data_IF_132318559126
#
_entry.id   IF_132318559126
#
_cell.length_a   1.000
_cell.length_b   1.000
_cell.length_c   1.000
_cell.angle_alpha   90.00
_cell.angle_beta   90.00
_cell.angle_gamma   90.00
#
_symmetry.space_group_name_H-M   'P 1'
#
loop_
_entity.id
_entity.type
_entity.pdbx_description
1 polymer ?
#
# COMPACT_ATOMS: atom_id res chain seq x y z
N UNK A 1 12.34 17.48 -13.81
CA UNK A 1 12.36 16.01 -13.34
C UNK A 1 11.91 15.38 -12.42
N UNK A 2 11.72 14.41 -12.75
CA UNK A 2 10.38 13.19 -11.84
C UNK A 2 11.57 12.15 -11.02
N UNK A 3 11.23 12.00 -9.76
CA UNK A 3 12.11 11.22 -8.96
C UNK A 3 11.22 10.36 -8.55
N UNK A 4 11.55 9.06 -8.48
CA UNK A 4 11.48 7.53 -7.45
C UNK A 4 11.90 7.09 -6.53
N UNK A 5 11.49 7.36 -5.06
CA UNK A 5 12.04 6.33 -4.04
C UNK A 5 11.61 4.94 -3.83
N UNK A 6 12.67 3.81 -4.16
CA UNK A 6 12.37 2.85 -3.91
C UNK A 6 12.51 2.09 -2.24
N UNK A 7 11.63 1.58 -1.62
CA UNK A 7 12.01 1.40 -0.38
C UNK A 7 12.68 -0.49 -0.72
N UNK A 8 13.36 -0.71 -0.18
CA UNK A 8 13.99 -2.28 -0.47
C UNK A 8 13.77 -3.31 0.94
N UNK A 9 13.94 -4.58 0.66
CA UNK A 9 13.99 -5.18 1.78
C UNK A 9 15.74 -5.40 1.66
N UNK A 10 16.06 -5.66 3.51
CA UNK A 10 17.58 -5.28 3.30
C UNK A 10 17.87 -7.40 4.23
N UNK A 11 16.95 -7.53 5.00
CA UNK A 11 17.17 -8.75 6.14
C UNK A 11 17.53 -10.17 5.37
N UNK A 12 18.46 -10.82 5.87
CA UNK A 12 18.61 -12.05 5.79
C UNK A 12 17.39 -12.95 5.94
N UNK A 13 16.73 -12.48 6.85
CA UNK A 13 15.45 -13.54 7.17
C UNK A 13 14.62 -13.22 6.01
N UNK A 14 14.75 -12.42 5.39
CA UNK A 14 13.59 -11.76 4.34
C UNK A 14 14.32 -12.56 2.55
N UNK A 15 15.26 -13.19 3.21
CA UNK A 15 15.54 -13.28 1.65
C UNK A 15 16.25 -12.69 0.86
N UNK A 16 16.24 -11.10 1.25
CA UNK A 16 16.56 -9.94 0.88
C UNK A 16 18.17 -9.13 0.27
N UNK A 17 18.14 -8.76 -0.33
CA UNK A 17 19.75 -8.31 -0.93
C UNK A 17 19.57 -7.14 -0.96
N UNK A 18 18.78 -6.31 -0.80
CA UNK A 18 18.59 -4.58 -0.54
C UNK A 18 19.50 -3.97 0.32
N UNK A 19 19.84 -2.84 0.42
CA UNK A 19 20.49 -2.05 1.32
C UNK A 19 20.28 -0.59 2.32
N UNK A 20 18.97 -0.57 1.23
CA UNK A 20 18.33 0.93 2.37
C UNK A 20 17.01 0.95 1.20
N UNK A 21 17.20 2.42 1.36
CA UNK A 21 16.08 3.12 0.39
C UNK A 21 16.91 4.08 -0.74
N UNK A 22 16.33 3.58 -1.64
CA UNK A 22 17.35 4.18 -3.17
C UNK A 22 16.25 5.36 -3.50
N UNK A 23 16.84 6.42 -4.28
CA UNK A 23 16.67 7.91 -4.89
C UNK A 23 17.02 7.46 -6.63
N UNK A 24 15.90 7.59 -7.18
CA UNK A 24 15.96 8.26 -8.82
C UNK A 24 16.07 8.88 -9.36
N UNK A 25 16.47 9.50 -10.53
CA UNK A 25 16.54 10.50 -11.17
C UNK A 25 15.85 9.59 -12.48
N UNK A 26 14.05 10.15 -12.96
CA UNK A 26 13.99 9.83 -13.98
C UNK A 26 14.00 10.73 -14.90
N UNK A 27 14.60 10.64 -16.78
CA UNK A 27 14.63 11.02 -17.54
C UNK A 27 13.37 11.10 -17.89
N UNK A 28 12.85 12.46 -18.66
CA UNK A 28 11.29 12.91 -18.90
C UNK A 28 11.74 12.32 -20.59
N UNK A 29 12.74 12.65 -20.47
CA UNK A 29 13.17 12.33 -22.44
C UNK A 29 13.36 10.78 -23.02
N UNK A 30 13.73 9.68 -21.97
CA UNK A 30 14.05 8.55 -22.41
C UNK A 30 13.43 7.58 -21.28
N UNK A 31 12.66 8.18 -19.81
CA UNK A 31 12.10 7.68 -19.44
C UNK A 31 12.96 6.70 -18.24
N UNK A 32 14.11 6.86 -18.90
CA UNK A 32 15.47 6.47 -17.91
C UNK A 32 15.91 6.17 -16.57
N UNK A 33 15.97 5.13 -15.78
CA UNK A 33 15.91 5.68 -14.38
C UNK A 33 17.56 5.73 -14.05
N UNK A 34 18.00 6.54 -13.14
CA UNK A 34 19.74 6.88 -12.56
C UNK A 34 19.68 6.52 -11.50
N UNK A 35 20.01 5.78 -10.30
CA UNK A 35 20.34 6.22 -9.15
C UNK A 35 21.20 6.96 -8.80
N UNK A 36 20.47 7.89 -8.04
CA UNK A 36 21.16 9.28 -7.49
C UNK A 36 21.44 8.76 -6.27
N UNK A 37 21.16 8.04 -5.29
CA UNK A 37 21.51 7.93 -3.82
C UNK A 37 20.60 6.38 -3.28
N UNK A 38 21.88 6.09 -2.54
CA UNK A 38 21.43 4.58 -2.22
C UNK A 38 21.78 5.34 -0.15
N UNK A 39 20.59 5.03 0.24
CA UNK A 39 20.68 5.88 1.43
C UNK A 39 20.84 4.10 2.57
N UNK A 40 21.52 4.10 3.38
CA UNK A 40 21.53 2.96 4.31
C UNK A 40 20.55 3.38 5.59
N UNK A 41 19.48 2.57 5.29
CA UNK A 41 18.68 3.21 6.41
C UNK A 41 18.44 2.06 7.86
N UNK A 42 17.79 2.27 8.94
CA UNK A 42 17.32 0.98 9.54
C UNK A 42 16.49 0.13 8.62
N UNK A 43 16.58 -1.36 9.16
CA UNK A 43 16.55 -2.27 8.10
C UNK A 43 15.34 -2.28 7.23
N UNK A 44 15.16 -2.71 6.19
CA UNK A 44 13.41 -3.00 5.63
C UNK A 44 12.75 -1.88 5.57
N UNK A 45 13.60 -0.94 4.93
CA UNK A 45 12.32 0.48 4.65
C UNK A 45 11.60 -0.16 3.61
N UNK A 46 10.42 -0.39 4.20
CA UNK A 46 9.63 -1.62 3.71
C UNK A 46 7.80 -0.75 2.76
N UNK A 47 7.75 0.35 3.49
CA UNK A 47 6.73 1.20 2.56
C UNK A 47 6.81 2.66 2.67
N UNK A 48 6.68 3.70 2.12
CA UNK A 48 6.77 4.87 2.11
C UNK A 48 5.81 5.77 1.89
N UNK A 49 5.33 6.96 2.00
CA UNK A 49 4.46 8.26 2.00
C UNK A 49 5.25 9.80 1.79
N UNK A 50 5.07 10.73 1.21
CA UNK A 50 5.79 12.08 1.05
C UNK A 50 4.25 12.63 1.98
N UNK A 51 4.35 13.62 2.69
CA UNK A 51 4.13 14.52 3.15
C UNK A 51 3.20 15.51 1.71
N UNK A 52 1.84 15.95 2.09
CA UNK A 52 0.79 16.73 0.99
C UNK A 52 1.48 17.61 0.16
N UNK A 53 2.97 17.98 0.54
CA UNK A 53 3.25 19.15 -0.09
C UNK A 53 4.80 18.51 -1.11
N UNK A 54 5.00 17.48 -0.74
CA UNK A 54 6.30 16.69 -1.26
C UNK A 54 7.74 17.14 -1.12
N UNK A 55 7.32 17.75 0.50
CA UNK A 55 8.79 18.30 1.00
C UNK A 55 9.61 17.22 1.71
N UNK A 56 8.58 16.58 2.09
CA UNK A 56 9.17 14.94 3.34
C UNK A 56 8.78 13.82 2.93
N UNK A 57 9.71 12.51 2.93
CA UNK A 57 9.12 11.42 2.68
C UNK A 57 9.25 10.75 4.30
N UNK A 58 8.04 9.75 4.14
CA UNK A 58 8.11 9.15 6.13
C UNK A 58 8.68 7.49 5.10
N UNK A 59 9.35 6.74 6.15
CA UNK A 59 9.50 5.75 5.65
C UNK A 59 8.92 5.09 7.00
N UNK A 60 8.69 3.52 6.85
CA UNK A 60 8.50 2.45 7.76
C UNK A 60 9.42 1.33 7.69
N UNK A 61 9.94 1.11 8.79
CA UNK A 61 11.01 0.18 8.96
C UNK A 61 10.32 -1.44 9.57
N UNK A 62 10.08 -1.69 8.19
CA UNK A 62 9.27 -3.74 8.47
C UNK A 62 10.19 -4.46 9.43
N UNK A 63 9.52 -5.38 10.46
CA UNK A 63 9.88 -5.80 11.19
C UNK A 63 10.64 -5.74 12.51
N UNK A 64 10.52 -4.29 12.61
CA UNK A 64 11.02 -3.29 13.82
C UNK A 64 9.76 -2.61 14.44
N UNK A 65 10.18 -1.56 15.34
CA UNK A 65 9.35 -0.64 15.49
C UNK A 65 9.35 0.88 15.53
N UNK A 66 10.65 0.97 14.43
CA UNK A 66 10.41 2.28 14.37
C UNK A 66 9.87 2.95 12.77
N UNK A 67 9.99 4.30 12.78
CA UNK A 67 9.90 5.05 11.58
C UNK A 67 10.25 6.33 11.49
N UNK A 68 10.71 6.70 10.42
CA UNK A 68 11.95 7.61 9.67
C UNK A 68 11.60 9.10 9.21
N UNK A 69 11.83 9.71 8.95
CA UNK A 69 11.28 10.88 8.56
C UNK A 69 12.92 11.73 7.62
N UNK A 70 12.74 12.08 6.67
CA UNK A 70 13.46 12.59 5.33
C UNK A 70 12.98 13.75 5.16
N UNK A 71 13.78 14.84 4.50
CA UNK A 71 14.21 16.02 3.91
C UNK A 71 14.05 15.45 2.70
N UNK A 72 13.44 15.91 1.27
CA UNK A 72 13.08 15.90 0.32
C UNK A 72 14.58 17.12 -0.45
N UNK A 73 15.64 17.04 -1.04
CA UNK A 73 16.28 18.27 -1.38
C UNK A 73 15.67 18.20 -2.73
N UNK A 74 16.20 19.41 -3.30
CA UNK A 74 16.11 20.51 -4.80
C UNK A 74 16.72 19.34 -5.82
N UNK A 75 17.77 18.60 -5.61
CA UNK A 75 18.39 17.50 -6.41
C UNK A 75 17.84 16.10 -6.31
N UNK A 76 16.76 15.88 -5.27
CA UNK A 76 15.74 14.51 -5.21
C UNK A 76 16.99 13.81 -4.20
N UNK A 77 17.70 14.08 -3.65
CA UNK A 77 18.41 13.37 -2.33
C UNK A 77 17.50 13.30 -1.13
N UNK A 78 17.81 12.24 -0.57
CA UNK A 78 17.04 12.60 1.25
C UNK A 78 18.51 13.09 2.11
N UNK A 79 17.81 13.57 3.03
CA UNK A 79 18.21 14.04 4.28
C UNK A 79 17.78 13.64 5.52
N UNK A 80 18.33 13.31 6.33
CA UNK A 80 17.62 12.46 7.91
C UNK A 80 17.42 13.72 8.36
N UNK A 81 16.20 13.70 8.88
CA UNK A 81 15.52 14.30 9.84
C UNK A 81 15.33 13.87 11.32
N UNK A 82 14.49 12.57 11.56
CA UNK A 82 14.70 12.20 13.15
C UNK A 82 13.93 10.72 12.42
N UNK A 83 14.15 9.74 13.61
CA UNK A 83 13.65 8.53 13.85
C UNK A 83 12.63 8.64 14.91
N UNK A 84 11.53 7.62 15.18
CA UNK A 84 10.89 7.53 16.04
C UNK A 84 10.26 5.87 16.69
N UNK A 85 10.61 5.64 17.90
CA UNK A 85 9.71 4.83 18.43
C UNK A 85 8.31 4.91 18.28
N UNK A 86 7.76 3.49 17.78
CA UNK A 86 6.35 3.88 17.20
C UNK A 86 5.63 2.80 18.61
N UNK A 87 6.39 1.77 19.38
CA UNK A 87 5.72 0.50 20.62
C UNK A 87 4.84 -0.73 19.73
N UNK A 88 4.76 -0.17 18.38
CA UNK A 88 4.21 -1.60 17.78
C UNK A 88 5.25 -1.84 16.91
N UNK A 89 5.46 -3.12 17.18
CA UNK A 89 6.21 -4.17 16.06
C UNK A 89 5.98 -4.35 14.56
N UNK A 90 6.39 -4.05 13.62
CA UNK A 90 6.43 -4.65 11.99
C UNK A 90 5.39 -3.28 11.50
N UNK A 91 5.85 -1.84 11.61
CA UNK A 91 4.97 -1.16 10.73
C UNK A 91 5.10 -1.08 9.50
N UNK A 92 4.06 -1.46 8.80
CA UNK A 92 3.89 -1.74 7.38
C UNK A 92 3.54 -1.28 6.67
N UNK A 93 2.53 0.19 6.69
CA UNK A 93 1.94 1.48 5.78
C UNK A 93 2.09 2.60 6.40
N UNK A 94 1.65 3.59 6.31
CA UNK A 94 2.36 5.16 6.32
C UNK A 94 1.54 5.76 5.63
N UNK A 95 0.53 6.94 6.21
CA UNK A 95 -0.12 8.12 5.25
C UNK A 95 -0.26 9.59 5.97
N UNK A 96 -0.47 10.22 5.42
CA UNK A 96 -0.49 11.64 5.99
C UNK A 96 -1.76 12.11 5.94
N UNK A 97 -2.58 12.50 7.03
CA UNK A 97 -3.69 12.99 7.39
C UNK A 97 -4.16 14.33 6.09
N UNK A 98 -5.38 15.08 6.22
CA UNK A 98 -5.84 15.68 5.42
C UNK A 98 -5.50 16.89 5.32
N UNK A 99 -4.95 17.25 7.03
CA UNK A 99 -4.20 18.17 6.87
C UNK A 99 -3.19 18.75 7.32
N UNK A 100 -1.90 17.74 6.70
CA UNK A 100 -0.79 17.33 6.98
C UNK A 100 -0.08 17.58 7.87
N UNK A 101 -1.01 17.30 9.31
CA UNK A 101 -0.60 17.94 10.66
C UNK A 101 -0.32 16.14 11.44
N UNK A 102 -0.45 15.27 11.04
CA UNK A 102 -0.50 14.22 10.97
C UNK A 102 0.10 13.03 10.72
N UNK A 103 0.79 12.25 10.62
CA UNK A 103 1.09 10.57 9.79
C UNK A 103 0.47 9.37 10.46
N UNK A 104 -0.10 8.88 10.18
CA UNK A 104 -0.84 7.36 10.05
C UNK A 104 -0.47 6.15 10.38
N UNK A 105 0.15 5.19 10.62
CA UNK A 105 0.99 4.24 10.54
C UNK A 105 -0.06 2.89 11.20
N UNK A 106 0.30 1.80 10.15
CA UNK A 106 -0.43 0.77 10.63
C UNK A 106 0.50 0.04 11.07
N UNK A 107 0.76 -0.98 12.15
CA UNK A 107 1.76 -1.88 12.96
C UNK A 107 0.76 -3.28 12.85
N UNK A 108 1.66 -4.09 11.92
CA UNK A 108 0.87 -5.64 11.31
C UNK A 108 0.98 -6.33 12.72
N UNK A 109 2.37 -6.64 13.14
CA UNK A 109 2.38 -7.32 14.55
C UNK A 109 2.23 -6.61 15.99
N UNK A 110 2.19 -5.27 16.02
CA UNK A 110 1.53 -4.42 16.72
C UNK A 110 0.40 -4.51 16.95
N UNK A 111 -0.62 -5.03 16.09
CA UNK A 111 -1.97 -5.13 15.81
C UNK A 111 -2.79 -3.41 15.91
N UNK A 112 -2.29 -2.72 15.49
CA UNK A 112 -2.60 -1.44 15.96
C UNK A 112 -2.10 -0.66 14.58
N UNK A 113 -2.90 0.76 15.14
CA UNK A 113 -2.65 1.92 14.08
C UNK A 113 -2.33 3.36 15.30
N UNK A 114 -1.04 3.69 14.61
CA UNK A 114 -0.57 4.91 15.43
C UNK A 114 -1.31 6.09 14.48
N UNK A 115 -1.64 7.06 15.34
CA UNK A 115 -1.57 9.11 14.91
C UNK A 115 -0.18 9.63 15.34
N UNK A 116 0.55 10.09 14.46
CA UNK A 116 2.15 10.55 14.97
C UNK A 116 1.69 12.07 14.17
N UNK A 117 2.27 12.63 15.28
CA UNK A 117 2.26 14.79 14.88
C UNK A 117 2.94 14.60 13.95
N UNK A 118 3.15 15.43 13.18
CA UNK A 118 4.09 16.47 12.61
C UNK A 118 4.24 17.24 12.37
N UNK A 119 5.38 17.70 12.80
CA UNK A 119 6.17 18.95 13.16
C UNK A 119 6.25 19.90 11.82
N UNK A 120 6.15 21.45 11.80
CA UNK A 120 6.01 22.11 10.65
C UNK A 120 7.48 21.99 9.87
N UNK A 121 8.58 21.37 10.56
CA UNK A 121 10.08 20.91 9.82
C UNK A 121 10.04 20.05 9.39
N UNK A 122 8.79 18.60 8.95
CA UNK A 122 8.84 17.47 8.49
C UNK A 122 9.20 16.23 9.38
N UNK A 123 9.71 16.76 10.79
CA UNK A 123 10.21 15.42 11.79
C UNK A 123 8.71 14.93 11.97
N UNK A 124 9.15 13.54 12.62
CA UNK A 124 8.02 13.42 13.67
C UNK A 124 8.03 13.37 14.90
N UNK A 125 7.12 14.19 15.42
CA UNK A 125 6.54 14.44 16.85
C UNK A 125 5.83 12.68 17.49
N UNK A 126 5.59 13.39 18.69
CA UNK A 126 4.39 12.45 19.43
C UNK A 126 3.48 11.46 18.83
N UNK A 127 3.31 10.63 19.42
CA UNK A 127 2.13 9.90 19.00
C UNK A 127 0.87 9.91 19.88
N UNK A 128 -0.13 10.87 19.60
CA UNK A 128 -1.65 11.49 20.34
C UNK A 128 -2.44 10.63 20.10
N UNK A 129 -2.44 9.45 19.01
CA UNK A 129 -3.74 8.42 19.18
C UNK A 129 -3.29 7.14 19.44
N UNK A 130 -3.71 6.18 19.51
CA UNK A 130 -3.17 4.40 19.10
C UNK A 130 -4.52 4.08 19.45
N UNK A 131 -5.20 3.38 18.33
CA UNK A 131 -6.32 2.54 17.77
C UNK A 131 -5.85 1.01 17.78
N UNK A 132 -6.08 0.12 18.77
CA UNK A 132 -5.34 -1.25 18.96
C UNK A 132 -6.84 -2.34 18.08
N UNK A 133 -6.48 -3.22 17.54
CA UNK A 133 -7.42 -3.82 16.55
C UNK A 133 -7.38 -5.14 17.87
N UNK A 134 -8.56 -5.44 18.65
CA UNK A 134 -8.40 -7.07 19.44
C UNK A 134 -8.83 -8.11 18.56
N UNK A 135 -8.22 -9.04 18.41
CA UNK A 135 -8.04 -10.74 18.30
C UNK A 135 -9.56 -11.26 18.93
N UNK A 136 -9.38 -12.45 18.68
CA UNK A 136 -10.29 -13.29 18.92
C UNK A 136 -10.66 -13.92 20.86
N UNK A 137 -9.23 -13.60 21.05
CA UNK A 137 -9.53 -13.97 22.75
C UNK A 137 -8.69 -12.36 23.52
N UNK A 138 -9.37 -12.83 24.55
CA UNK A 138 -8.07 -11.89 25.52
C UNK A 138 -6.59 -11.86 25.11
N UNK A 139 -6.17 -10.85 25.12
CA UNK A 139 -4.83 -10.57 24.89
C UNK A 139 -4.10 -11.02 23.46
N UNK A 140 -5.11 -11.50 21.99
CA UNK A 140 -4.87 -11.53 21.04
C UNK A 140 -5.12 -10.31 20.06
N UNK A 141 -4.56 -9.89 18.93
CA UNK A 141 -4.60 -8.86 17.92
C UNK A 141 -4.98 -9.50 16.61
N UNK A 142 -5.59 -8.50 16.02
CA UNK A 142 -6.04 -8.25 14.82
C UNK A 142 -4.58 -7.99 14.05
N UNK A 143 -4.22 -8.48 12.83
CA UNK A 143 -2.93 -7.94 12.57
C UNK A 143 -2.85 -7.03 11.39
N UNK A 144 -2.68 -5.21 11.71
CA UNK A 144 -2.97 -4.12 11.01
C UNK A 144 -2.03 -4.25 9.85
N UNK A 145 -2.46 -4.49 8.06
CA UNK A 145 -1.59 -4.64 7.45
C UNK A 145 -1.82 -3.34 6.61
N UNK A 146 -3.01 -2.77 6.62
CA UNK A 146 -2.77 -1.27 5.83
C UNK A 146 -3.46 -0.25 6.85
N UNK A 147 -3.41 0.97 6.70
CA UNK A 147 -4.19 2.03 6.81
C UNK A 147 -4.12 3.24 5.81
N UNK A 148 -5.88 2.92 5.13
CA UNK A 148 -5.93 4.38 3.88
C UNK A 148 -6.89 5.20 4.33
N UNK A 149 -6.86 6.15 3.49
CA UNK A 149 -8.29 7.79 3.88
C UNK A 149 -9.12 7.21 2.62
N UNK A 150 -10.46 7.47 3.31
CA UNK A 150 -11.29 7.87 2.24
C UNK A 150 -11.12 8.60 1.11
N UNK A 151 -11.70 9.25 -0.35
CA UNK A 151 -11.58 10.38 -1.00
C UNK A 151 -11.57 11.55 -0.21
N UNK A 152 -12.12 11.82 0.52
CA UNK A 152 -12.35 13.03 1.59
C UNK A 152 -11.03 12.95 2.63
N UNK A 153 -10.48 12.02 3.02
CA UNK A 153 -9.82 11.66 3.90
C UNK A 153 -10.32 12.24 5.41
N UNK A 154 -12.10 12.12 4.86
CA UNK A 154 -12.66 11.91 6.55
C UNK A 154 -12.82 10.46 7.50
N UNK A 155 -12.62 9.46 6.68
CA UNK A 155 -12.37 8.30 7.20
C UNK A 155 -11.54 7.55 6.76
N UNK A 156 -10.73 6.77 8.05
CA UNK A 156 -9.43 5.79 7.85
C UNK A 156 -9.76 4.30 7.72
N UNK A 157 -9.83 3.76 6.83
CA UNK A 157 -9.81 2.36 6.55
C UNK A 157 -9.02 1.58 7.29
N UNK A 158 -8.80 0.73 8.30
CA UNK A 158 -8.19 -0.37 8.82
C UNK A 158 -8.12 -1.81 8.45
N UNK A 159 -6.85 -2.00 7.75
CA UNK A 159 -7.41 -3.69 6.99
C UNK A 159 -6.39 -4.43 7.96
N UNK A 160 -7.21 -5.75 8.40
CA UNK A 160 -6.54 -6.33 9.20
C UNK A 160 -6.63 -8.14 8.93
N UNK A 161 -5.44 -8.17 8.88
CA UNK A 161 -5.04 -10.15 8.81
C UNK A 161 -5.59 -10.68 10.48
N UNK A 162 -6.48 -11.92 9.99
CA UNK A 162 -6.89 -13.05 11.30
C UNK A 162 -5.29 -13.61 11.74
N UNK A 163 -4.56 -14.06 10.99
CA UNK A 163 -3.28 -14.80 11.22
C UNK A 163 -3.78 -15.95 12.52
N UNK A 164 -4.61 -16.65 12.07
CA UNK A 164 -5.37 -17.50 12.83
C UNK A 164 -5.85 -17.20 14.42
N UNK A 165 -5.52 -15.90 15.03
CA UNK A 165 -5.85 -15.05 16.49
C UNK A 165 -7.02 -13.94 16.31
N UNK A 166 -6.43 -13.05 15.04
CA UNK A 166 -7.74 -12.06 14.75
C UNK A 166 -8.37 -12.48 13.80
N UNK A 167 -9.14 -11.19 13.59
CA UNK A 167 -10.32 -11.52 12.84
C UNK A 167 -9.87 -10.49 11.11
N UNK A 168 -10.12 -11.20 10.47
CA UNK A 168 -9.73 -10.70 8.64
C UNK A 168 -10.90 -9.67 9.16
N UNK A 169 -10.60 -8.44 8.88
CA UNK A 169 -11.10 -7.31 8.96
C UNK A 169 -11.03 -6.17 8.46
N UNK A 170 -11.82 -5.22 7.86
CA UNK A 170 -11.84 -3.76 7.70
C UNK A 170 -12.16 -2.84 8.56
N UNK A 171 -11.81 -2.34 9.84
CA UNK A 171 -12.39 -1.41 10.40
C UNK A 171 -12.39 0.48 9.91
N UNK A 172 -13.50 0.59 10.02
CA UNK A 172 -13.83 2.41 9.57
C UNK A 172 -13.74 3.13 10.64
N UNK A 173 -12.73 3.88 10.94
CA UNK A 173 -12.81 5.31 12.07
C UNK A 173 -13.08 6.30 10.99
N UNK A 174 -13.69 7.36 11.99
CA UNK A 174 -14.32 8.74 11.65
C UNK A 174 -12.74 9.40 12.19
N UNK A 175 -12.05 10.42 11.50
CA UNK A 175 -10.84 10.92 11.47
C UNK A 175 -11.68 12.60 12.36
N UNK A 176 -10.49 12.91 13.45
CA UNK A 176 -10.71 14.27 13.93
C UNK A 176 -9.46 14.66 13.98
N UNK A 177 -9.36 15.79 12.94
CA UNK A 177 -8.27 16.52 12.52
C UNK A 177 -7.70 17.69 13.36
N UNK A 178 -8.44 17.83 14.32
CA UNK A 178 -8.15 18.61 15.86
C UNK A 178 -7.24 18.45 16.57
N UNK A 179 -7.34 17.40 17.07
CA UNK A 179 -6.39 16.02 17.88
C UNK A 179 -6.01 15.27 17.42
N UNK A 180 -6.31 14.52 16.20
CA UNK A 180 -5.46 13.47 15.55
C UNK A 180 -6.59 11.99 15.93
N UNK A 181 -7.58 12.19 16.95
CA UNK A 181 -8.39 10.97 17.58
C UNK A 181 -8.78 10.17 16.39
N UNK A 182 -9.12 8.82 16.99
CA UNK A 182 -10.02 8.22 15.67
C UNK A 182 -11.28 7.54 16.33
N UNK A 183 -12.22 7.43 16.36
CA UNK A 183 -13.83 6.76 16.53
C UNK A 183 -14.10 5.68 15.33
N UNK A 184 -14.38 4.35 15.97
CA UNK A 184 -14.91 3.41 15.42
C UNK A 184 -16.13 3.90 14.75
N UNK A 185 -16.42 3.30 13.44
CA UNK A 185 -17.89 3.58 12.98
C UNK A 185 -18.46 2.53 12.39
N UNK A 186 -17.23 1.45 11.80
CA UNK A 186 -17.82 0.38 11.47
C UNK A 186 -16.57 -0.78 11.16
N UNK A 187 -17.42 -2.24 11.31
CA UNK A 187 -16.07 -2.77 11.00
C UNK A 187 -16.71 -4.36 9.85
N UNK A 188 -16.35 -4.54 9.02
CA UNK A 188 -16.12 -5.00 7.92
C UNK A 188 -15.60 -6.83 9.00
N UNK A 189 -16.08 -7.93 8.81
CA UNK A 189 -15.47 -8.94 8.78
C UNK A 189 -15.69 -9.76 7.65
N UNK A 190 -14.51 -10.32 6.95
CA UNK A 190 -14.34 -10.94 5.74
C UNK A 190 -14.95 -12.48 6.03
N UNK A 191 -14.60 -13.37 5.15
CA UNK A 191 -14.12 -14.93 5.60
C UNK A 191 -13.07 -15.19 6.05
N UNK A 192 -13.19 -16.27 7.20
CA UNK A 192 -11.97 -17.19 7.73
C UNK A 192 -11.32 -17.54 6.92
N UNK A 193 -9.75 -16.92 7.09
CA UNK A 193 -8.65 -17.31 6.35
C UNK A 193 -8.30 -16.88 4.62
N UNK A 194 -9.10 -15.64 4.80
CA UNK A 194 -9.22 -15.12 3.35
C UNK A 194 -7.75 -13.75 3.93
N UNK A 195 -7.62 -13.81 4.53
CA UNK A 195 -6.50 -12.82 5.26
C UNK A 195 -6.79 -11.43 4.36
N UNK A 196 -7.03 -10.61 4.45
CA UNK A 196 -7.52 -9.06 4.15
C UNK A 196 -6.47 -8.28 4.10
N UNK A 197 -5.45 -7.75 2.56
CA UNK A 197 -4.86 -7.30 2.61
C UNK A 197 -4.20 -6.03 2.30
N UNK A 198 -4.65 -5.14 1.36
CA UNK A 198 -5.41 -3.90 0.89
C UNK A 198 -6.62 -3.70 0.14
N UNK A 199 -6.79 -2.19 0.45
CA UNK A 199 -7.76 -1.69 0.03
C UNK A 199 -7.84 -0.96 -1.17
N UNK A 200 -8.38 -0.61 -2.17
CA UNK A 200 -8.59 0.30 -3.15
C UNK A 200 -9.78 1.09 -3.04
N UNK A 201 -10.22 2.92 -2.84
CA UNK A 201 -11.26 3.20 -2.83
C UNK A 201 -11.58 4.16 -3.66
N UNK A 202 -12.67 3.68 -4.62
CA UNK A 202 -12.74 4.49 -6.35
C UNK A 202 -13.11 5.87 -6.01
N UNK A 203 -12.51 6.78 -6.68
CA UNK A 203 -12.74 7.88 -6.68
C UNK A 203 -14.22 9.02 -7.07
N UNK A 204 -15.27 8.12 -6.50
CA UNK A 204 -16.75 8.27 -6.32
C UNK A 204 -16.75 8.34 -4.78
N UNK A 205 -15.98 7.50 -4.07
CA UNK A 205 -16.11 7.45 -2.66
C UNK A 205 -17.31 6.59 -2.14
N UNK A 206 -17.86 6.01 -2.81
CA UNK A 206 -18.36 4.36 -2.61
C UNK A 206 -18.35 2.96 -3.05
N UNK A 207 -17.45 2.92 -3.63
CA UNK A 207 -16.67 1.52 -3.64
C UNK A 207 -15.64 1.23 -3.12
N UNK A 208 -15.40 0.38 -2.88
CA UNK A 208 -14.57 0.21 -1.92
C UNK A 208 -13.99 -1.95 -2.17
N UNK A 209 -12.86 -1.76 -2.90
CA UNK A 209 -12.21 -3.04 -3.17
C UNK A 209 -11.28 -3.43 -2.45
N UNK A 210 -11.49 -4.51 -1.55
CA UNK A 210 -10.23 -5.20 -0.80
C UNK A 210 -9.80 -6.40 -1.45
N UNK A 211 -8.38 -6.51 -1.47
CA UNK A 211 -7.96 -7.63 -1.52
C UNK A 211 -7.54 -8.47 -0.70
N UNK A 212 -8.00 -9.73 -1.12
CA UNK A 212 -8.03 -11.29 0.25
C UNK A 212 -6.17 -11.86 -0.25
N UNK A 213 -5.44 -11.78 1.05
CA UNK A 213 -3.96 -12.43 0.61
C UNK A 213 -3.72 -13.61 0.64
N UNK A 214 -4.50 -14.84 1.23
CA UNK A 214 -4.96 -16.02 1.13
C UNK A 214 -5.78 -16.46 0.48
N UNK A 215 -6.81 -16.03 0.73
CA UNK A 215 -8.54 -16.13 -0.26
C UNK A 215 -7.99 -16.24 -1.46
N UNK A 216 -7.53 -15.62 -2.26
CA UNK A 216 -6.76 -14.77 -3.63
C UNK A 216 -8.14 -14.75 -4.64
N UNK A 217 -8.81 -13.74 -3.63
CA UNK A 217 -10.11 -12.98 -4.41
C UNK A 217 -9.98 -11.33 -4.21
N UNK A 218 -10.97 -10.84 -4.71
CA UNK A 218 -11.68 -9.54 -4.61
C UNK A 218 -12.24 -9.14 -4.05
N UNK A 219 -12.86 -8.79 -2.86
CA UNK A 219 -13.96 -8.20 -3.04
C UNK A 219 -14.65 -6.89 -2.86
N UNK A 220 -15.17 -6.72 -3.59
CA UNK A 220 -16.41 -5.33 -3.57
C UNK A 220 -17.23 -4.75 -2.27
N UNK A 221 -16.83 -3.36 -1.93
CA UNK A 221 -18.19 -3.67 -0.94
C UNK A 221 -18.39 -1.91 -1.45
N UNK A 222 -19.52 -1.73 -1.25
CA UNK A 222 -20.03 -0.59 -0.96
C UNK A 222 -19.85 0.33 0.40
N UNK A 223 -19.58 1.42 0.05
CA UNK A 223 -18.91 2.46 1.59
C UNK A 223 -20.56 3.56 1.88
N UNK A 224 -20.92 3.88 2.22
CA UNK A 224 -21.73 4.79 3.10
C UNK A 224 -21.01 5.88 3.66
N UNK A 225 -20.59 7.01 2.61
CA UNK A 225 -19.32 7.89 3.06
C UNK A 225 -20.38 8.74 4.26
N UNK A 226 -21.33 9.04 4.20
CA UNK A 226 -22.40 9.73 5.46
C UNK A 226 -21.95 9.39 6.94
N UNK A 227 -22.27 7.98 7.19
CA UNK A 227 -21.74 6.92 8.26
C UNK A 227 -20.76 6.48 8.53
N UNK A 228 -20.30 6.41 7.52
CA UNK A 228 -19.08 5.14 7.37
C UNK A 228 -19.28 3.77 7.62
N UNK A 229 -20.13 3.25 7.03
CA UNK A 229 -20.32 2.27 7.02
C UNK A 229 -20.08 1.13 5.24
N UNK A 230 -19.58 -0.07 5.65
CA UNK A 230 -19.91 -0.80 4.40
C UNK A 230 -20.40 -1.96 4.79
N UNK A 231 -20.62 -2.87 3.09
CA UNK A 231 -21.35 -3.45 2.77
C UNK A 231 -20.58 -4.23 1.33
N UNK A 232 -20.55 -5.41 1.73
CA UNK A 232 -20.34 -6.56 0.88
C UNK A 232 -21.30 -6.81 -0.42
N UNK A 233 -20.86 -6.79 -1.11
CA UNK A 233 -21.71 -7.45 -2.73
C UNK A 233 -21.11 -8.22 -3.18
N UNK A 234 -19.52 -8.42 -3.52
CA UNK A 234 -19.53 -9.03 -4.92
C UNK A 234 -17.83 -9.50 -4.38
N UNK A 235 -17.93 -10.89 -4.80
CA UNK A 235 -16.61 -11.59 -4.45
C UNK A 235 -15.54 -12.26 -5.76
N UNK A 236 -14.72 -11.92 -6.50
CA UNK A 236 -14.35 -12.38 -7.84
C UNK A 236 -13.21 -13.18 -6.90
N UNK A 237 -12.44 -14.14 -8.19
CA UNK A 237 -10.65 -14.86 -7.51
C UNK A 237 -10.45 -13.80 -8.14
N UNK A 238 -8.54 -13.79 -7.92
CA UNK A 238 -7.84 -13.17 -8.00
C UNK A 238 -6.70 -13.77 -9.43
N UNK A 239 -6.65 -15.36 -9.46
CA UNK A 239 -5.82 -16.12 -9.80
C UNK A 239 -7.15 -17.15 -11.25
N UNK A 240 -6.60 -17.36 -12.32
CA UNK A 240 -7.42 -17.97 -13.50
C UNK A 240 -8.47 -19.28 -13.07
N UNK A 241 -9.67 -19.28 -13.45
CA UNK A 241 -10.02 -20.88 -12.67
C UNK A 241 -9.45 -22.12 -13.69
N UNK A 242 -8.13 -21.82 -14.41
CA UNK A 242 -7.65 -22.91 -14.88
C UNK A 242 -6.08 -23.06 -14.22
N UNK A 243 -5.89 -22.35 -13.02
CA UNK A 243 -4.67 -22.56 -12.37
C UNK A 243 -5.24 -23.31 -10.62
N UNK A 244 -4.73 -24.25 -10.65
CA UNK A 244 -4.32 -25.20 -9.45
C UNK A 244 -3.59 -25.48 -8.61
N UNK A 245 -2.40 -24.39 -8.82
CA UNK A 245 -1.26 -24.16 -7.66
C UNK A 245 -1.58 -22.89 -6.74
N UNK A 246 -0.52 -23.07 -5.87
CA UNK A 246 -0.62 -22.18 -4.53
C UNK A 246 -1.00 -20.37 -5.24
N UNK A 247 -1.24 -19.91 -4.12
CA UNK A 247 -1.65 -18.46 -4.71
C UNK A 247 -1.23 -17.52 -3.26
N UNK A 248 -0.74 -16.18 -3.16
CA UNK A 248 -0.89 -15.43 -2.38
C UNK A 248 -0.88 -13.91 -3.13
N UNK A 249 -2.48 -13.43 -3.28
CA UNK A 249 -2.53 -12.27 -3.64
C UNK A 249 -2.05 -10.87 -3.09
N UNK A 250 -1.22 -10.04 -3.34
CA UNK A 250 -0.84 -9.12 -2.73
C UNK A 250 -1.37 -7.25 -3.05
N UNK A 251 -1.41 -6.50 -3.53
CA UNK A 251 -1.62 -5.39 -3.79
C UNK A 251 -2.77 -4.69 -4.96
N UNK A 252 -3.54 -3.98 -4.64
CA UNK A 252 -4.77 -3.29 -5.39
C UNK A 252 -4.33 -1.91 -5.83
N UNK A 253 -4.63 -1.57 -7.14
CA UNK A 253 -4.52 -0.57 -7.64
C UNK A 253 -5.69 0.00 -8.58
N UNK A 254 -6.02 1.35 -8.17
CA UNK A 254 -7.24 1.80 -9.61
C UNK A 254 -6.65 2.15 -10.28
N UNK A 255 -7.10 2.66 -11.63
CA UNK A 255 -6.45 3.37 -12.95
C UNK A 255 -7.16 4.74 -12.61
N UNK A 256 -6.70 6.01 -12.68
CA UNK A 256 -7.11 7.15 -12.49
C UNK A 256 -8.54 8.10 -12.75
N UNK A 257 -8.88 7.03 -13.26
CA UNK A 257 -10.65 7.42 -13.41
C UNK A 257 -12.01 6.80 -12.73
N UNK A 258 -10.60 5.20 -12.08
CA UNK A 258 -11.62 4.34 -11.46
C UNK A 258 -11.92 3.10 -12.23
N UNK A 259 -12.17 3.06 -13.94
CA UNK A 259 -12.46 1.91 -14.68
C UNK A 259 -11.77 0.67 -14.30
N UNK A 260 -10.77 0.92 -14.28
CA UNK A 260 -10.02 -0.70 -14.24
C UNK A 260 -9.36 -0.92 -12.48
N UNK A 261 -9.56 -1.95 -12.21
CA UNK A 261 -8.79 -2.39 -11.30
C UNK A 261 -7.75 -3.51 -11.36
N UNK A 262 -6.68 -3.33 -10.47
CA UNK A 262 -5.51 -4.11 -10.78
C UNK A 262 -5.07 -4.97 -9.44
N UNK A 263 -4.92 -6.14 -9.52
CA UNK A 263 -4.33 -7.11 -8.48
C UNK A 263 -3.57 -7.28 -8.91
N UNK A 264 -2.43 -8.41 -7.76
CA UNK A 264 -1.08 -8.62 -8.53
C UNK A 264 -1.09 -10.10 -7.18
N UNK A 265 -0.59 -11.02 -8.11
CA UNK A 265 -0.50 -12.41 -7.65
C UNK A 265 0.59 -12.93 -6.96
N UNK A 266 1.27 -13.13 -5.86
CA UNK A 266 2.73 -13.50 -5.94
C UNK A 266 2.86 -14.77 -6.02
N UNK A 267 3.87 -15.59 -6.32
CA UNK A 267 3.45 -17.19 -6.62
C UNK A 267 2.83 -17.28 -7.71
N UNK A 268 2.01 -16.98 -8.46
CA UNK A 268 1.48 -16.95 -9.77
C UNK A 268 2.22 -16.00 -10.60
N UNK A 269 3.05 -14.78 -10.18
CA UNK A 269 3.96 -14.09 -10.76
C UNK A 269 3.00 -13.43 -11.57
N UNK A 270 2.00 -12.88 -11.65
CA UNK A 270 0.66 -12.28 -12.40
C UNK A 270 0.25 -10.49 -11.91
N UNK A 271 -0.59 -9.95 -12.88
CA UNK A 271 -1.44 -8.87 -12.31
C UNK A 271 -2.86 -9.49 -12.69
N UNK A 272 -3.84 -9.02 -12.12
CA UNK A 272 -5.14 -9.65 -12.79
C UNK A 272 -5.85 -8.09 -12.96
N UNK A 273 -6.45 -8.12 -13.93
CA UNK A 273 -7.69 -6.92 -14.05
C UNK A 273 -9.24 -7.24 -14.30
N UNK A 274 -9.54 -6.23 -13.92
CA UNK A 274 -11.00 -5.91 -13.54
C UNK A 274 -11.35 -4.56 -14.01
N UNK A 275 -12.72 -4.78 -14.77
CA UNK A 275 -13.17 -3.40 -15.07
C UNK A 275 -14.27 -3.32 -14.30
N UNK A 276 -14.54 -2.18 -14.13
CA UNK A 276 -15.24 -1.51 -13.00
C UNK A 276 -16.85 -0.71 -13.61
N UNK A 277 -18.44 -1.55 -13.64
CA UNK A 277 -18.83 -0.42 -13.85
C UNK A 277 -19.66 0.46 -12.80
N UNK A 278 -19.35 1.21 -13.39
CA UNK A 278 -19.39 2.85 -13.07
C UNK A 278 -20.61 3.39 -12.21
N UNK A 279 -21.71 2.77 -12.48
CA UNK A 279 -22.87 3.40 -12.08
C UNK A 279 -22.96 2.20 -10.93
N UNK A 280 -22.99 0.84 -10.76
CA UNK A 280 -22.84 -0.29 -9.53
C UNK A 280 -21.73 -0.51 -8.94
N UNK A 281 -20.35 -0.40 -9.47
CA UNK A 281 -19.22 -0.70 -8.73
C UNK A 281 -19.13 -2.08 -8.80
N UNK A 282 -19.60 -3.16 -9.62
CA UNK A 282 -19.42 -4.45 -9.78
C UNK A 282 -18.53 -4.48 -10.89
N UNK A 283 -17.31 -5.73 -10.46
CA UNK A 283 -16.46 -6.13 -11.50
C UNK A 283 -16.61 -7.12 -12.46
N UNK A 284 -15.75 -7.02 -13.43
CA UNK A 284 -15.82 -8.17 -14.32
C UNK A 284 -14.17 -8.03 -14.88
N UNK A 285 -14.27 -9.51 -14.44
CA UNK A 285 -12.77 -9.77 -14.99
C UNK A 285 -12.07 -9.63 -16.84
N UNK A 286 -11.28 -8.87 -16.94
CA UNK A 286 -10.77 -8.73 -18.20
C UNK A 286 -9.54 -9.64 -18.72
N UNK A 287 -8.93 -10.13 -17.64
CA UNK A 287 -7.63 -11.16 -17.73
C UNK A 287 -6.30 -10.70 -16.94
N UNK A 288 -5.59 -11.86 -17.27
CA UNK A 288 -4.17 -11.84 -16.32
C UNK A 288 -2.80 -11.29 -17.28
N UNK A 289 -1.99 -10.76 -16.77
CA UNK A 289 -0.58 -10.40 -17.17
C UNK A 289 0.39 -10.85 -16.58
N UNK A 290 1.40 -11.35 -16.72
CA UNK A 290 2.59 -11.82 -16.04
C UNK A 290 3.62 -10.27 -16.17
N UNK A 291 3.94 -10.34 -14.56
CA UNK A 291 4.72 -9.03 -14.20
C UNK A 291 6.16 -9.20 -14.64
N UNK A 292 6.71 -10.33 -15.07
CA UNK A 292 8.00 -11.18 -15.76
C UNK A 292 9.12 -11.02 -15.11
N UNK A 293 8.47 -10.98 -13.38
CA UNK A 293 9.83 -11.23 -12.53
C UNK A 293 8.71 -12.15 -11.63
N UNK A 294 9.48 -12.16 -10.06
CA UNK A 294 9.36 -13.21 -8.91
C UNK A 294 8.27 -12.06 -7.73
N UNK A 295 8.06 -12.68 -7.14
CA UNK A 295 7.03 -11.48 -6.30
C UNK A 295 6.90 -10.32 -6.34
N UNK A 296 5.80 -10.21 -7.09
CA UNK A 296 5.14 -8.72 -7.74
C UNK A 296 4.28 -8.08 -6.42
N UNK A 297 5.28 -7.67 -5.49
CA UNK A 297 4.73 -7.55 -4.07
C UNK A 297 3.68 -5.98 -4.10
N UNK A 298 4.34 -5.00 -4.96
CA UNK A 298 3.98 -4.00 -4.74
C UNK A 298 3.89 -3.36 -6.09
N UNK A 299 2.82 -2.96 -6.47
CA UNK A 299 1.91 -2.22 -8.03
C UNK A 299 2.15 -0.77 -7.67
N UNK A 300 2.71 -0.05 -8.66
CA UNK A 300 2.04 1.70 -8.67
C UNK A 300 1.61 2.21 -10.15
N UNK A 301 1.46 3.40 -10.03
CA UNK A 301 1.50 3.91 -11.33
C UNK A 301 2.45 5.36 -11.27
N UNK A 302 3.11 5.72 -12.12
CA UNK A 302 3.50 6.92 -12.04
C UNK A 302 2.74 8.52 -11.51
N UNK A 303 3.02 9.65 -11.28
CA UNK A 303 2.73 10.57 -11.15
C UNK A 303 1.44 10.85 -11.87
N UNK A 304 1.60 11.14 -13.24
CA UNK A 304 0.21 11.44 -14.23
C UNK A 304 -0.53 10.29 -15.05
N UNK A 305 -0.32 8.67 -14.25
CA UNK A 305 -0.66 7.15 -14.47
C UNK A 305 -0.94 6.99 -15.84
N UNK A 306 0.33 7.04 -17.11
CA UNK A 306 0.59 7.03 -18.26
C UNK A 306 2.09 5.69 -18.37
N UNK A 307 2.48 5.04 -16.79
CA UNK A 307 3.27 4.22 -16.82
C UNK A 307 2.33 3.32 -15.51
N UNK A 308 2.39 2.07 -15.43
CA UNK A 308 2.62 1.12 -14.60
C UNK A 308 3.54 -0.04 -14.01
N UNK A 309 4.02 -0.06 -12.82
CA UNK A 309 5.14 -0.96 -12.42
C UNK A 309 5.17 -1.59 -11.29
N UNK A 310 5.29 -3.09 -11.81
CA UNK A 310 5.46 -4.23 -10.57
C UNK A 310 6.57 -4.23 -10.40
N UNK A 311 7.08 -3.88 -8.79
CA UNK A 311 7.81 -4.57 -8.26
C UNK A 311 7.97 -5.51 -7.64
N UNK A 312 9.08 -6.65 -8.75
CA UNK A 312 9.18 -7.85 -8.07
C UNK A 312 10.11 -8.40 -6.99
N UNK A 313 9.82 -7.77 -6.11
CA UNK A 313 10.71 -8.41 -5.01
C UNK A 313 12.08 -9.71 -4.66
N UNK A 314 11.38 -10.49 -5.41
CA UNK A 314 12.47 -11.63 -5.08
C UNK A 314 13.17 -11.84 -6.81
N UNK A 315 12.78 -10.92 -7.98
CA UNK A 315 13.93 -10.93 -9.00
C UNK A 315 14.51 -10.12 -9.11
N UNK A 316 14.70 -8.93 -7.81
CA UNK A 316 15.35 -7.79 -8.11
C UNK A 316 15.24 -7.02 -9.25
N UNK A 317 13.25 -6.90 -9.75
CA UNK A 317 13.31 -5.85 -10.72
C UNK A 317 11.65 -5.05 -10.49
N UNK A 318 12.02 -4.12 -11.36
CA UNK A 318 10.85 -2.88 -11.43
C UNK A 318 10.49 -3.53 -12.89
N UNK A 319 9.47 -4.06 -13.09
CA UNK A 319 8.66 -3.94 -14.43
C UNK A 319 7.64 -2.98 -14.89
N UNK A 320 8.48 -2.16 -15.75
CA UNK A 320 7.70 -1.05 -16.50
C UNK A 320 6.20 -1.64 -17.66
N UNK A 321 5.06 -1.31 -17.37
CA UNK A 321 4.33 -1.56 -18.35
C UNK A 321 3.33 -0.50 -18.80
N UNK A 322 2.28 -0.53 -19.53
CA UNK A 322 1.27 0.68 -19.88
C UNK A 322 -0.10 -0.25 -19.99
N UNK A 323 -0.90 0.45 -19.34
CA UNK A 323 -2.15 0.10 -19.16
C UNK A 323 -2.95 0.71 -20.31
N UNK A 324 -3.65 0.03 -21.01
CA UNK A 324 -4.66 0.75 -21.79
C UNK A 324 -5.94 0.39 -21.87
N UNK A 325 -6.49 1.43 -20.94
CA UNK A 325 -7.90 1.34 -20.06
C UNK A 325 -8.82 1.23 -21.05
N UNK A 326 -9.41 1.86 -22.45
CA UNK A 326 -9.94 1.50 -23.18
C UNK A 326 -10.52 0.04 -23.21
N UNK A 327 -9.20 -0.11 -24.04
CA UNK A 327 -9.15 -1.96 -23.99
C UNK A 327 -9.64 -2.92 -22.37
N UNK A 328 -8.89 -2.18 -21.90
CA UNK A 328 -8.42 -3.10 -20.70
C UNK A 328 -7.36 -4.19 -20.37
N UNK A 329 -6.35 -3.44 -21.65
CA UNK A 329 -4.92 -4.66 -21.26
C UNK A 329 -3.81 -3.97 -20.95
N UNK A 330 -2.79 -4.52 -20.67
CA UNK A 330 -1.50 -4.12 -20.19
C UNK A 330 -0.53 -4.73 -21.13
N UNK A 331 0.21 -3.68 -21.70
CA UNK A 331 1.32 -4.00 -22.48
C UNK A 331 2.55 -3.45 -21.51
N UNK A 332 3.60 -4.67 -22.16
CA UNK A 332 4.79 -4.36 -21.73
C UNK A 332 6.06 -3.29 -22.24
N UNK A 333 6.44 -2.16 -21.96
CA UNK A 333 7.20 -1.47 -22.40
C UNK A 333 8.53 -1.63 -23.10
N UNK A 334 9.11 -2.69 -22.51
CA UNK A 334 10.69 -3.14 -22.93
C UNK A 334 11.27 -2.52 -22.13
N UNK A 335 10.67 -1.69 -20.62
CA UNK A 335 11.58 -1.36 -19.58
C UNK A 335 12.02 -2.52 -18.32
N UNK A 336 13.34 -2.55 -17.48
CA UNK A 336 13.37 -2.85 -16.80
C UNK A 336 14.16 -2.34 -16.16
N UNK A 337 13.59 -2.03 -14.37
CA UNK A 337 14.89 -1.42 -13.57
C UNK A 337 15.17 -2.55 -12.39
N UNK A 338 16.72 -2.10 -12.53
CA UNK A 338 17.44 -3.69 -11.41
C UNK A 338 17.62 -2.75 -10.20
N UNK A 339 16.92 -3.30 -9.16
CA UNK A 339 16.51 -2.98 -8.00
C UNK A 339 16.31 -4.23 -7.16
N UNK A 340 17.30 -4.78 -6.00
CA UNK A 340 17.19 -4.98 -5.04
C UNK A 340 16.48 -5.19 -4.09
N UNK A 341 15.70 -6.37 -4.21
CA UNK A 341 14.41 -6.40 -3.36
C UNK A 341 13.62 -5.41 -3.08
N UNK A 342 12.91 -4.87 -4.36
CA UNK A 342 11.57 -3.66 -4.29
C UNK A 342 10.38 -4.18 -3.52
N UNK A 343 10.05 -3.35 -2.63
CA UNK A 343 8.61 -3.51 -2.12
C UNK A 343 7.75 -2.23 -2.02
N UNK A 344 8.67 -1.48 -2.09
CA UNK A 344 7.42 0.35 -2.34
C UNK A 344 7.74 1.04 -3.41
N UNK A 345 7.24 1.66 -4.21
CA UNK A 345 7.56 2.73 -4.64
C UNK A 345 6.89 3.89 -4.45
N UNK A 346 7.58 5.17 -4.75
CA UNK A 346 6.87 6.52 -4.30
C UNK A 346 7.39 7.43 -5.72
N UNK A 347 6.65 8.08 -5.82
CA UNK A 347 7.02 8.90 -7.02
C UNK A 347 6.78 10.30 -7.00
N UNK A 348 7.62 11.12 -7.02
CA UNK A 348 7.83 12.96 -6.85
C UNK A 348 7.80 13.45 -8.29
#
# INVERSE_FOLDING_TARGET
MSYAYVGCRTTRERNARGKGLKAYEISEATGEWKEIQCLETLPNPSYQAMDLEEKYLYSVHGDNTQVSSYKIEADGTLSDLNTIEIGGKNPVFITPDRTNRYMVVAALQGGAVYVIRRNADGSLGEIVHTAHMAGKKEGAISFAHQCIWDQKKEYLFVVCQARLQGYGQIVVFRFNPEDGSLTQTDCYRGREYDEPRHVSIHPNNRFVYLINEKGNSMTYLSFDDKNGKLKALQVLPTLPDTYTGEGQASASLLSKNGEILIGSNRIHESIVLYRIDQNTGYMKELGYYPTLGLTPRFISFNRDYSLFYAANEDSDTIVEMRLCEETGRMEYTGRIIHTESPVCITFR
#
